data_IF_807158652862
#
_entry.id   IF_807158652862
#
_cell.length_a   1.000
_cell.length_b   1.000
_cell.length_c   1.000
_cell.angle_alpha   90.00
_cell.angle_beta   90.00
_cell.angle_gamma   90.00
#
_symmetry.space_group_name_H-M   'P 1'
#
loop_
_entity.id
_entity.type
_entity.pdbx_description
1 polymer ?
#
# COMPACT_ATOMS: atom_id res chain seq x y z
N UNK A 1 8.20 -8.01 -16.62
CA UNK A 1 7.41 -7.00 -15.42
C UNK A 1 6.07 -6.79 -15.84
N UNK A 2 5.14 -7.47 -14.78
CA UNK A 2 3.63 -7.89 -14.86
C UNK A 2 3.64 -5.99 -14.46
N UNK A 3 2.49 -6.13 -14.89
CA UNK A 3 1.95 -4.25 -15.22
C UNK A 3 0.71 -5.18 -13.94
N UNK A 4 0.78 -4.12 -13.01
CA UNK A 4 -0.45 -3.91 -12.16
C UNK A 4 -1.85 -4.07 -12.39
N UNK A 5 -1.82 -3.19 -13.68
CA UNK A 5 -3.29 -3.23 -14.33
C UNK A 5 -3.93 -4.62 -14.90
N UNK A 6 -2.97 -5.75 -15.13
CA UNK A 6 -3.04 -7.15 -15.21
C UNK A 6 -3.72 -8.48 -14.14
N UNK A 7 -3.74 -7.63 -13.19
CA UNK A 7 -4.57 -7.95 -11.54
C UNK A 7 -5.81 -7.44 -11.49
N UNK A 8 -6.27 -6.06 -11.70
CA UNK A 8 -7.53 -6.04 -11.57
C UNK A 8 -8.86 -6.41 -13.10
N UNK A 9 -9.90 -7.00 -12.35
CA UNK A 9 -10.79 -7.76 -13.16
C UNK A 9 -11.82 -6.39 -13.25
N UNK A 10 -12.05 -5.48 -12.95
CA UNK A 10 -12.83 -4.28 -13.36
C UNK A 10 -12.18 -3.28 -13.70
N UNK A 11 -12.76 -2.28 -14.67
CA UNK A 11 -11.74 -1.37 -15.58
C UNK A 11 -12.11 -0.09 -14.29
N UNK A 12 -12.78 0.53 -13.58
CA UNK A 12 -12.92 0.80 -12.46
C UNK A 12 -11.69 1.11 -11.96
N UNK A 13 -11.40 -0.06 -11.12
CA UNK A 13 -10.54 -0.58 -9.95
C UNK A 13 -8.91 0.21 -10.67
N UNK A 14 -8.71 -0.10 -11.86
CA UNK A 14 -7.64 0.09 -12.83
C UNK A 14 -7.45 1.53 -13.28
N UNK A 15 -8.73 2.39 -13.22
CA UNK A 15 -8.73 3.34 -13.46
C UNK A 15 -8.35 4.10 -12.43
N UNK A 16 -9.19 3.98 -10.97
CA UNK A 16 -8.86 4.71 -9.92
C UNK A 16 -7.15 4.24 -9.20
N UNK A 17 -6.80 2.88 -9.23
CA UNK A 17 -5.47 2.94 -9.48
C UNK A 17 -4.65 3.74 -10.62
N UNK A 18 -4.79 3.40 -11.70
CA UNK A 18 -3.97 4.76 -12.64
C UNK A 18 -4.34 5.94 -12.35
N UNK A 19 -5.14 6.76 -12.13
CA UNK A 19 -5.24 8.36 -10.92
C UNK A 19 -4.07 8.43 -10.34
N UNK A 20 -4.25 7.40 -9.46
CA UNK A 20 -3.33 7.41 -8.06
C UNK A 20 -1.84 7.78 -8.97
N UNK A 21 -1.53 6.82 -9.80
CA UNK A 21 -0.22 6.56 -10.28
C UNK A 21 0.38 7.68 -10.83
N UNK A 22 -0.62 9.04 -11.79
CA UNK A 22 -0.61 9.85 -11.99
C UNK A 22 0.01 10.96 -11.19
N UNK A 23 -0.60 10.95 -9.73
CA UNK A 23 -0.39 11.84 -8.84
C UNK A 23 1.02 11.23 -8.14
N UNK A 24 1.20 10.09 -8.00
CA UNK A 24 1.85 9.28 -7.33
C UNK A 24 2.71 8.71 -8.13
N UNK A 25 3.75 9.09 -9.15
CA UNK A 25 4.54 8.11 -9.45
C UNK A 25 5.17 6.70 -8.69
N UNK A 26 5.84 6.91 -7.42
CA UNK A 26 5.84 6.02 -6.55
C UNK A 26 5.35 4.86 -6.04
N UNK A 27 3.82 5.30 -6.44
CA UNK A 27 3.13 4.25 -6.14
C UNK A 27 3.12 2.74 -6.82
N UNK A 28 3.65 2.74 -8.02
CA UNK A 28 3.73 1.40 -8.69
C UNK A 28 4.94 0.77 -8.39
N UNK A 29 6.26 1.38 -8.30
CA UNK A 29 6.79 0.95 -7.63
C UNK A 29 7.13 0.18 -6.16
N UNK A 30 6.78 0.92 -5.51
CA UNK A 30 5.77 0.40 -3.96
C UNK A 30 5.22 -0.75 -4.18
N UNK A 31 3.82 -0.75 -4.72
CA UNK A 31 2.91 -1.46 -5.21
C UNK A 31 3.80 -2.77 -5.61
N UNK A 32 3.98 -3.04 -6.62
CA UNK A 32 4.86 -4.00 -7.08
C UNK A 32 5.88 -4.50 -6.38
N UNK A 33 7.06 -3.95 -6.02
CA UNK A 33 7.97 -4.38 -4.64
C UNK A 33 7.11 -5.10 -3.52
N UNK A 34 6.08 -4.82 -2.76
CA UNK A 34 5.38 -5.43 -2.36
C UNK A 34 4.79 -6.61 -2.89
N UNK A 35 3.68 -6.54 -3.58
CA UNK A 35 3.13 -7.66 -4.13
C UNK A 35 4.49 -8.84 -4.52
N UNK A 36 5.18 -8.14 -4.99
CA UNK A 36 6.45 -9.31 -5.99
C UNK A 36 6.73 -10.68 -4.70
N UNK A 37 6.62 -10.11 -3.14
CA UNK A 37 7.09 -11.06 -2.00
C UNK A 37 6.21 -11.76 -1.79
N UNK A 38 4.66 -11.46 -2.20
CA UNK A 38 3.43 -12.45 -1.91
C UNK A 38 4.03 -13.87 -2.66
N UNK A 39 3.60 -15.02 -1.85
CA UNK A 39 3.60 -16.56 -3.19
C UNK A 39 2.87 -16.18 -3.81
N UNK A 40 3.35 -16.99 -5.21
CA UNK A 40 2.76 -17.24 -6.41
C UNK A 40 1.63 -18.08 -6.33
N UNK A 41 1.37 -18.11 -5.48
CA UNK A 41 -0.22 -19.26 -5.13
C UNK A 41 -1.64 -18.30 -5.02
N UNK A 42 -1.28 -17.08 -4.68
CA UNK A 42 -2.10 -16.10 -4.29
C UNK A 42 -2.81 -15.66 -5.36
N UNK A 43 -4.25 -15.71 -5.43
CA UNK A 43 -4.61 -15.37 -6.55
C UNK A 43 -4.98 -14.05 -6.91
N UNK A 44 -4.71 -13.86 -8.30
CA UNK A 44 -4.53 -12.56 -8.66
C UNK A 44 -6.08 -11.53 -7.98
N UNK A 45 -7.16 -11.69 -7.97
CA UNK A 45 -8.33 -10.85 -7.64
C UNK A 45 -7.76 -10.80 -5.97
N UNK A 46 -7.66 -11.39 -5.28
CA UNK A 46 -6.95 -11.02 -3.46
C UNK A 46 -6.09 -10.27 -3.78
N UNK A 47 -5.00 -9.97 -4.52
CA UNK A 47 -3.62 -8.88 -4.99
C UNK A 47 -4.68 -7.89 -5.40
N UNK A 48 -5.50 -7.55 -6.16
CA UNK A 48 -6.28 -6.37 -6.77
C UNK A 48 -7.45 -6.03 -5.76
N UNK A 49 -8.18 -6.60 -5.10
CA UNK A 49 -8.61 -6.29 -3.81
C UNK A 49 -7.98 -5.68 -2.67
N UNK A 50 -7.00 -5.93 -2.50
CA UNK A 50 -5.88 -5.42 -1.68
C UNK A 50 -5.97 -4.06 -2.40
N UNK A 51 -4.73 -3.88 -3.18
CA UNK A 51 -4.72 -2.99 -3.81
C UNK A 51 -5.58 -1.88 -3.97
N UNK A 52 -7.05 -2.34 -4.06
CA UNK A 52 -8.27 -1.71 -4.46
C UNK A 52 -8.51 -0.82 -2.64
N UNK A 53 -7.90 -2.06 -2.13
CA UNK A 53 -8.54 -1.21 -0.33
C UNK A 53 -7.48 -0.50 0.13
N UNK A 54 -6.26 -0.28 -0.80
CA UNK A 54 -5.12 0.57 -0.24
C UNK A 54 -5.55 1.99 -0.96
N UNK A 55 -6.05 2.07 -2.21
CA UNK A 55 -6.72 2.83 -2.95
C UNK A 55 -8.08 3.65 -2.48
N UNK A 56 -8.73 2.82 -1.95
CA UNK A 56 -10.04 3.40 -0.74
C UNK A 56 -9.13 4.28 0.28
N UNK A 57 -8.29 3.54 0.91
CA UNK A 57 -7.96 4.05 2.23
C UNK A 57 -6.91 5.23 2.16
N UNK A 58 -6.43 5.42 1.09
CA UNK A 58 -5.71 6.89 0.12
C UNK A 58 -6.98 7.65 0.23
N UNK A 59 -8.25 7.47 -0.46
CA UNK A 59 -9.15 8.32 -0.56
C UNK A 59 -10.31 8.68 0.64
N UNK A 60 -9.95 7.96 1.73
CA UNK A 60 -10.69 7.90 2.94
C UNK A 60 -10.94 9.24 3.58
N UNK A 61 -12.05 10.20 3.47
CA UNK A 61 -12.35 10.70 4.30
C UNK A 61 -12.25 10.25 6.01
N UNK A 62 -11.41 11.13 6.85
CA UNK A 62 -11.20 10.92 8.26
C UNK A 62 -12.08 11.80 9.00
N UNK A 63 -12.08 11.71 10.23
CA UNK A 63 -12.71 13.15 11.07
C UNK A 63 -11.20 14.12 10.94
N UNK A 64 -10.16 13.39 10.89
CA UNK A 64 -9.21 14.17 11.38
C UNK A 64 -8.52 14.53 9.64
N UNK A 65 -8.10 15.85 9.13
CA UNK A 65 -7.42 16.47 8.20
C UNK A 65 -6.18 15.17 7.67
N UNK A 66 -6.47 15.11 6.81
CA UNK A 66 -4.57 14.49 6.10
C UNK A 66 -4.51 14.56 5.28
N UNK A 67 -2.87 15.89 4.69
CA UNK A 67 -2.18 16.01 3.71
C UNK A 67 -2.10 14.48 3.08
N UNK A 68 -1.35 15.51 2.06
CA UNK A 68 -1.46 14.19 0.93
C UNK A 68 0.04 12.88 1.03
N UNK A 69 0.86 13.58 1.72
CA UNK A 69 1.79 12.63 2.47
C UNK A 69 1.53 11.23 3.27
N UNK A 70 0.30 12.06 4.00
CA UNK A 70 -0.07 10.94 4.97
C UNK A 70 -1.05 10.48 4.55
N UNK A 71 -1.97 10.51 3.55
CA UNK A 71 -3.07 10.00 2.54
C UNK A 71 -1.98 8.89 2.03
N UNK A 72 -0.89 9.24 1.38
CA UNK A 72 0.10 7.72 0.53
C UNK A 72 0.69 7.35 1.78
N UNK A 73 0.99 7.40 3.08
CA UNK A 73 1.24 6.65 4.39
C UNK A 73 0.15 5.58 4.46
N UNK A 74 -1.12 6.37 4.83
CA UNK A 74 -2.03 5.02 4.61
C UNK A 74 -2.37 4.45 4.08
N UNK A 75 -2.31 4.59 2.69
CA UNK A 75 -1.52 3.80 1.01
C UNK A 75 -0.66 2.52 1.48
N UNK A 76 0.41 2.37 1.68
CA UNK A 76 1.54 1.94 2.19
C UNK A 76 1.22 1.10 2.92
N UNK A 77 0.86 1.79 4.32
CA UNK A 77 0.17 0.87 5.87
C UNK A 77 -1.08 -0.31 5.51
N UNK A 78 -1.61 0.04 4.54
CA UNK A 78 -2.68 -1.20 4.06
C UNK A 78 -2.40 -1.65 3.21
N UNK A 79 -1.32 -1.25 2.24
CA UNK A 79 -0.89 -2.80 1.49
C UNK A 79 0.22 -3.01 2.18
N UNK A 80 1.12 -2.96 2.87
CA UNK A 80 2.32 -3.51 3.78
C UNK A 80 1.22 -4.68 5.01
N UNK A 81 0.70 -4.69 5.64
CA UNK A 81 0.39 -5.01 6.36
C UNK A 81 -0.91 -6.09 5.57
N UNK A 82 -1.29 -6.04 4.56
CA UNK A 82 -1.68 -7.30 3.73
C UNK A 82 -0.73 -8.21 3.16
N UNK A 83 0.40 -7.36 2.93
CA UNK A 83 1.55 -8.57 2.68
C UNK A 83 1.95 -9.11 3.73
N UNK A 84 2.15 -8.11 5.13
CA UNK A 84 2.90 -9.04 6.64
C UNK A 84 2.12 -10.54 6.75
N UNK A 85 0.60 -10.18 6.92
CA UNK A 85 -0.25 -11.17 7.17
C UNK A 85 -0.19 -12.14 6.34
N UNK A 86 -0.35 -12.38 4.81
CA UNK A 86 0.09 -13.28 3.77
C UNK A 86 1.58 -13.52 3.56
N UNK A 87 2.27 -13.17 4.31
CA UNK A 87 3.93 -13.80 4.72
C UNK A 87 3.57 -14.43 6.01
N UNK A 88 2.79 -14.31 6.61
CA UNK A 88 2.86 -14.92 8.50
C UNK A 88 3.97 -14.26 9.03
N UNK A 89 3.89 -13.03 9.15
CA UNK A 89 4.76 -12.56 9.75
C UNK A 89 6.31 -12.37 9.62
N UNK A 90 6.48 -13.40 8.93
CA UNK A 90 8.06 -13.48 8.32
C UNK A 90 8.91 -12.21 8.20
N UNK A 91 8.34 -11.27 7.56
CA UNK A 91 8.81 -10.13 6.96
C UNK A 91 8.43 -8.78 7.82
N UNK A 92 8.98 -8.43 8.45
CA UNK A 92 8.60 -6.65 9.67
C UNK A 92 8.12 -6.07 8.68
N UNK A 93 7.30 -4.93 9.59
CA UNK A 93 7.13 -3.83 8.47
C UNK A 93 8.25 -2.64 8.15
N UNK A 94 9.36 -2.96 8.83
CA UNK A 94 10.33 -2.20 8.45
C UNK A 94 11.20 -2.75 7.29
N UNK A 95 11.16 -4.04 7.50
CA UNK A 95 11.92 -4.53 6.15
C UNK A 95 10.97 -4.58 4.84
N UNK A 96 9.86 -4.20 5.20
CA UNK A 96 8.55 -4.09 3.76
C UNK A 96 9.14 -2.79 3.15
N UNK A 97 9.38 -1.59 4.23
CA UNK A 97 9.35 -0.24 4.16
C UNK A 97 10.94 -0.20 3.21
N UNK A 98 12.04 -1.01 3.56
CA UNK A 98 13.40 -1.06 3.23
C UNK A 98 12.90 -1.68 1.92
N UNK A 99 12.16 -2.38 1.38
CA UNK A 99 12.31 -3.52 0.28
C UNK A 99 11.75 -2.21 -0.73
N UNK A 100 10.76 -1.56 -0.33
CA UNK A 100 9.77 -0.49 -1.21
C UNK A 100 10.21 0.77 -1.81
N UNK A 101 11.60 0.85 -1.37
CA UNK A 101 12.31 1.92 -1.88
C UNK A 101 11.52 3.30 -1.62
N UNK A 102 11.03 3.32 -0.23
CA UNK A 102 9.97 4.29 -0.05
C UNK A 102 10.75 6.00 -0.67
N UNK A 103 9.67 6.89 -0.87
CA UNK A 103 10.12 8.50 -0.96
C UNK A 103 11.11 9.01 0.41
N UNK A 104 12.12 9.61 0.31
CA UNK A 104 12.67 10.16 1.88
C UNK A 104 11.30 10.91 2.08
N UNK A 105 10.36 11.67 1.95
CA UNK A 105 9.26 12.05 2.65
C UNK A 105 8.46 10.95 3.61
N UNK A 106 7.97 9.74 3.24
CA UNK A 106 7.88 8.30 3.29
C UNK A 106 8.79 7.87 4.37
N UNK A 107 8.72 8.39 5.03
CA UNK A 107 9.43 8.05 6.15
C UNK A 107 9.09 7.53 7.70
N UNK A 108 9.83 6.70 8.64
CA UNK A 108 9.62 5.96 9.38
C UNK A 108 8.79 6.87 10.84
N UNK A 109 8.94 8.02 10.76
CA UNK A 109 8.29 9.09 11.81
C UNK A 109 6.96 9.21 11.08
N UNK A 110 6.67 9.60 9.53
CA UNK A 110 5.74 9.73 9.24
C UNK A 110 4.64 8.77 9.34
N UNK A 111 5.45 7.67 8.73
CA UNK A 111 4.34 5.92 8.85
C UNK A 111 3.77 6.08 10.09
N UNK A 112 4.49 6.15 11.13
CA UNK A 112 4.33 5.93 12.47
C UNK A 112 3.16 7.02 13.37
N UNK A 113 3.45 8.52 12.99
CA UNK A 113 2.79 9.64 13.29
C UNK A 113 1.26 9.05 12.45
N UNK A 114 1.03 8.72 11.14
CA UNK A 114 0.00 8.42 10.87
C UNK A 114 -0.99 7.34 11.13
N UNK A 115 -0.04 6.29 11.80
CA UNK A 115 -0.74 5.00 12.29
C UNK A 115 -1.62 5.50 13.62
N UNK A 116 -0.65 6.21 14.27
CA UNK A 116 -0.82 6.45 15.50
C UNK A 116 -2.04 7.49 15.57
N UNK A 117 -2.04 8.80 14.48
CA UNK A 117 -3.23 9.70 14.32
C UNK A 117 -4.53 9.04 13.59
N UNK A 118 -4.38 7.86 13.16
CA UNK A 118 -5.59 7.31 12.61
C UNK A 118 -5.78 5.93 13.78
N UNK A 119 -5.13 5.76 14.19
CA UNK A 119 -5.25 4.22 15.24
C UNK A 119 -5.22 3.12 14.26
N UNK A 120 -4.13 3.35 13.64
CA UNK A 120 -4.03 1.77 12.39
C UNK A 120 -2.99 1.24 12.88
N UNK A 121 -3.59 -0.48 13.41
CA UNK A 121 -2.52 -1.15 13.61
C UNK A 121 -1.65 -1.55 12.14
N UNK A 122 -0.46 -1.21 12.94
CA UNK A 122 1.24 -2.19 12.05
C UNK A 122 1.30 -3.22 12.52
N UNK A 123 1.22 -3.79 11.76
CA UNK A 123 1.43 -5.85 12.01
C UNK A 123 3.03 -5.64 12.06
N UNK A 124 3.64 -6.17 13.12
CA UNK A 124 5.05 -6.53 12.99
C UNK A 124 5.47 -5.57 12.86
N UNK A 125 5.44 -4.56 14.10
CA UNK A 125 6.67 -3.06 13.86
C UNK A 125 7.64 -3.40 14.71
#
# INVERSE_FOLDING_TARGET
MIKMKTYFLRKEDCNAYDSLTLVWPCVEPITQSLISLLPSTLTKGLVADAVQSSVMAYNQQVDCPLNDWERLAVYFITLANFVTEHLGGKIGFNELATTSQLPRRLNSELINAVADKLALRILHA
#
